data_IF_600776260561
#
_entry.id   IF_600776260561
#
_cell.length_a   1.000
_cell.length_b   1.000
_cell.length_c   1.000
_cell.angle_alpha   90.00
_cell.angle_beta   90.00
_cell.angle_gamma   90.00
#
_symmetry.space_group_name_H-M   'P 1'
#
loop_
_entity.id
_entity.type
_entity.pdbx_description
1 polymer ?
#
# COMPACT_ATOMS: atom_id res chain seq x y z
N UNK A 1 -3.26 -2.84 -7.95
CA UNK A 1 -3.76 -2.74 -6.63
C UNK A 1 -2.45 -3.14 -5.50
N UNK A 2 -2.55 -2.56 -4.37
CA UNK A 2 -1.48 -2.88 -3.70
C UNK A 2 -2.21 -4.42 -3.38
N UNK A 3 -1.37 -5.41 -2.61
CA UNK A 3 -1.93 -6.77 -2.11
C UNK A 3 -0.86 -7.26 -1.00
N UNK A 4 -1.77 -8.08 -0.40
CA UNK A 4 -1.00 -8.62 1.24
C UNK A 4 -0.04 -9.34 0.98
N UNK A 5 0.98 -9.26 2.10
CA UNK A 5 2.30 -10.76 1.84
C UNK A 5 1.06 -11.95 1.93
N UNK A 6 0.01 -11.97 2.58
CA UNK A 6 -0.56 -13.54 2.92
C UNK A 6 -1.15 -13.34 1.00
N UNK A 7 -1.63 -13.02 0.45
CA UNK A 7 -1.98 -12.84 -1.09
C UNK A 7 -0.33 -13.75 -1.67
N UNK A 8 0.27 -12.83 -1.78
CA UNK A 8 1.52 -13.11 -2.52
C UNK A 8 2.25 -14.63 -1.93
N UNK A 9 2.24 -15.06 -0.93
CA UNK A 9 2.78 -16.45 -0.78
C UNK A 9 1.62 -17.71 -0.89
N UNK A 10 0.33 -17.38 -1.51
CA UNK A 10 -0.36 -18.26 -1.92
C UNK A 10 -0.33 -18.25 -2.82
N UNK A 11 -0.09 -16.90 -4.05
CA UNK A 11 0.33 -17.08 -5.38
C UNK A 11 1.42 -17.86 -5.45
N UNK A 12 2.64 -17.38 -4.76
CA UNK A 12 3.97 -18.48 -4.82
C UNK A 12 3.72 -19.78 -4.86
N UNK A 13 2.86 -20.03 -3.82
CA UNK A 13 2.34 -21.63 -3.70
C UNK A 13 1.83 -22.07 -4.54
N UNK A 14 0.44 -21.44 -4.61
CA UNK A 14 -0.33 -21.84 -5.82
C UNK A 14 0.46 -22.09 -7.73
N UNK A 15 1.14 -21.72 -7.81
CA UNK A 15 2.06 -21.27 -9.32
C UNK A 15 3.28 -21.48 -9.36
N UNK A 16 3.81 -21.78 -8.41
CA UNK A 16 5.14 -21.98 -7.86
C UNK A 16 5.72 -21.22 -8.52
N UNK A 17 5.66 -20.33 -8.29
CA UNK A 17 6.78 -19.03 -9.35
C UNK A 17 7.15 -17.79 -7.93
N UNK A 18 7.36 -16.76 -8.15
CA UNK A 18 7.79 -15.68 -7.41
C UNK A 18 7.60 -14.59 -7.86
N UNK A 19 6.62 -13.89 -7.17
CA UNK A 19 6.03 -12.71 -7.14
C UNK A 19 6.74 -11.28 -7.01
N UNK A 20 7.22 -10.86 -7.82
CA UNK A 20 7.44 -9.30 -7.01
C UNK A 20 6.57 -8.26 -7.44
N UNK A 21 6.58 -7.33 -6.55
CA UNK A 21 6.04 -5.87 -6.52
C UNK A 21 6.44 -5.18 -7.38
N UNK A 22 5.25 -4.44 -7.94
CA UNK A 22 5.33 -2.90 -9.03
C UNK A 22 4.88 -2.15 -8.53
N UNK A 23 5.24 -0.95 -8.23
CA UNK A 23 5.04 0.14 -8.08
C UNK A 23 4.71 1.47 -9.35
N UNK A 24 3.47 1.81 -9.33
CA UNK A 24 3.27 2.83 -10.30
C UNK A 24 1.81 3.61 -10.39
N UNK A 25 2.15 4.56 -11.51
CA UNK A 25 0.83 5.13 -11.48
C UNK A 25 0.36 6.04 -12.89
N UNK A 26 -0.85 5.95 -13.45
CA UNK A 26 -1.28 6.40 -14.90
C UNK A 26 -0.20 7.76 -15.32
N UNK A 27 -0.47 8.83 -14.49
CA UNK A 27 0.53 10.19 -14.15
C UNK A 27 1.69 9.89 -14.39
N UNK A 28 2.05 8.84 -14.14
CA UNK A 28 3.53 8.90 -13.94
C UNK A 28 4.16 7.29 -15.11
N UNK A 29 3.47 7.87 -15.85
CA UNK A 29 3.49 6.55 -17.27
C UNK A 29 3.50 5.28 -17.06
N UNK A 30 2.47 4.96 -16.11
CA UNK A 30 1.99 3.32 -15.97
C UNK A 30 3.05 2.99 -15.01
N UNK A 31 3.08 1.71 -14.94
CA UNK A 31 3.93 0.72 -13.67
C UNK A 31 4.76 0.69 -13.48
N UNK A 32 5.72 1.57 -13.90
CA UNK A 32 7.54 1.80 -13.52
C UNK A 32 7.87 2.61 -13.03
N UNK A 33 7.75 3.05 -12.19
CA UNK A 33 8.41 3.94 -10.66
C UNK A 33 8.74 3.44 -9.90
N UNK A 34 9.20 1.79 -9.32
CA UNK A 34 9.73 0.91 -8.58
C UNK A 34 9.08 0.09 -8.62
N UNK A 35 10.05 -1.20 -8.52
CA UNK A 35 10.13 -2.20 -8.53
C UNK A 35 11.41 -3.08 -7.57
N UNK A 36 10.26 -4.47 -6.83
CA UNK A 36 10.90 -5.32 -5.97
C UNK A 36 12.28 -6.07 -7.11
N UNK A 37 13.06 -6.23 -6.28
CA UNK A 37 14.16 -7.52 -6.42
C UNK A 37 13.96 -8.76 -6.13
N UNK A 38 14.97 -9.51 -5.80
CA UNK A 38 14.95 -10.77 -6.10
C UNK A 38 14.79 -10.90 -4.60
N UNK A 39 15.37 -9.85 -3.63
CA UNK A 39 14.96 -10.09 -2.13
C UNK A 39 13.83 -9.74 -1.38
N UNK A 40 13.42 -9.37 -2.33
CA UNK A 40 11.88 -9.10 -1.92
C UNK A 40 11.70 -8.13 -0.78
N UNK A 41 12.82 -6.93 -0.55
CA UNK A 41 12.89 -5.96 0.43
C UNK A 41 12.67 -4.60 0.00
N UNK A 42 11.16 -4.47 -0.03
CA UNK A 42 11.49 -3.08 -0.73
C UNK A 42 11.49 -3.38 -2.35
N UNK A 43 11.12 -1.80 -3.13
CA UNK A 43 10.94 -1.39 -4.13
C UNK A 43 12.12 -0.37 -4.56
N UNK A 44 12.20 -0.48 -5.42
CA UNK A 44 13.76 0.17 -6.16
C UNK A 44 13.01 0.96 -6.40
N UNK A 45 13.17 2.23 -6.57
CA UNK A 45 12.78 3.58 -7.15
C UNK A 45 13.39 3.64 -8.51
N UNK A 46 13.08 4.46 -9.66
CA UNK A 46 14.19 5.06 -10.79
C UNK A 46 14.54 5.76 -10.55
N UNK A 47 15.23 6.41 -9.79
CA UNK A 47 15.82 7.75 -9.65
C UNK A 47 16.39 8.93 -10.55
N UNK A 48 17.01 8.19 -11.93
CA UNK A 48 17.18 8.46 -12.97
C UNK A 48 16.08 9.32 -13.40
N UNK A 49 14.35 8.76 -14.01
CA UNK A 49 13.23 9.04 -13.92
C UNK A 49 12.76 9.86 -12.95
N UNK A 50 13.00 9.50 -11.78
CA UNK A 50 11.88 10.42 -11.05
C UNK A 50 13.13 11.04 -9.85
N UNK A 51 12.62 11.87 -9.20
CA UNK A 51 12.88 12.50 -7.89
C UNK A 51 12.01 12.27 -6.94
N UNK A 52 12.31 11.59 -5.76
CA UNK A 52 11.12 10.98 -4.60
C UNK A 52 11.49 12.28 -3.64
N UNK A 53 10.54 11.89 -2.93
CA UNK A 53 10.26 12.83 -1.71
C UNK A 53 9.42 11.94 -0.79
N UNK A 54 9.56 11.98 0.73
CA UNK A 54 8.26 11.90 1.45
C UNK A 54 8.05 12.67 2.51
N UNK A 55 7.09 13.06 2.48
CA UNK A 55 6.59 14.13 3.15
C UNK A 55 5.02 13.93 4.41
N UNK A 56 4.82 14.67 5.29
CA UNK A 56 4.17 14.21 6.40
C UNK A 56 2.63 15.21 5.47
N UNK A 57 1.43 14.39 5.37
CA UNK A 57 0.66 14.86 4.31
C UNK A 57 -0.18 16.15 5.32
N UNK A 58 -0.07 16.73 6.75
CA UNK A 58 -0.42 17.60 7.35
C UNK A 58 0.55 18.88 6.92
N UNK A 59 1.40 18.84 7.16
CA UNK A 59 2.28 20.28 7.15
C UNK A 59 3.07 20.38 5.32
N UNK A 60 3.50 19.21 4.52
CA UNK A 60 4.23 19.05 3.50
C UNK A 60 5.15 18.83 3.33
N UNK A 61 6.04 18.80 4.59
CA UNK A 61 7.43 19.05 5.03
C UNK A 61 7.60 17.36 4.67
N UNK A 62 9.33 17.51 4.26
CA UNK A 62 10.41 16.23 4.45
C UNK A 62 9.89 15.54 5.86
N UNK A 63 9.86 13.86 5.84
CA UNK A 63 10.20 13.23 7.09
C UNK A 63 11.58 12.63 6.76
N UNK A 64 12.18 12.05 7.82
CA UNK A 64 12.98 11.21 7.58
C UNK A 64 13.19 10.30 6.89
N UNK A 65 14.22 9.86 6.54
CA UNK A 65 14.15 8.08 6.29
C UNK A 65 13.62 7.06 7.30
N UNK A 66 13.03 6.29 6.65
CA UNK A 66 12.85 4.93 7.58
C UNK A 66 10.90 6.02 8.08
N UNK A 67 10.55 7.03 8.20
CA UNK A 67 9.48 7.74 8.45
C UNK A 67 8.29 6.97 7.69
N UNK A 68 7.21 7.11 7.71
CA UNK A 68 5.92 7.29 6.95
C UNK A 68 5.61 8.09 6.96
N UNK A 69 4.96 8.75 5.55
CA UNK A 69 4.71 9.84 4.85
C UNK A 69 4.01 9.53 3.68
N UNK A 70 3.57 10.59 2.56
CA UNK A 70 3.20 10.94 1.53
C UNK A 70 4.13 10.79 0.84
N UNK A 71 4.09 9.85 -0.51
CA UNK A 71 4.85 9.65 -1.41
C UNK A 71 4.75 11.02 -2.57
N UNK A 72 5.43 12.01 -2.76
CA UNK A 72 5.69 12.85 -3.55
C UNK A 72 6.84 12.80 -4.75
N UNK A 73 6.41 12.64 -6.03
CA UNK A 73 6.64 12.47 -6.90
C UNK A 73 7.24 13.72 -8.45
N UNK A 74 8.29 13.38 -8.58
CA UNK A 74 8.60 14.76 -9.81
C UNK A 74 9.26 13.88 -11.07
N UNK A 75 8.45 14.55 -12.22
CA UNK A 75 9.48 12.94 -13.43
C UNK A 75 10.66 14.31 -13.78
N UNK A 76 11.84 13.38 -14.15
CA UNK A 76 13.06 13.94 -14.68
C UNK A 76 13.06 13.99 -16.03
N UNK A 77 12.86 13.12 -16.40
CA UNK A 77 13.16 12.92 -18.17
C UNK A 77 12.15 13.16 -18.69
N UNK A 78 10.31 13.76 -18.24
CA UNK A 78 9.15 14.24 -19.24
C UNK A 78 9.08 15.35 -19.72
N UNK A 79 9.24 15.42 -21.37
CA UNK A 79 8.99 16.49 -21.87
C UNK A 79 7.81 16.98 -22.43
N UNK A 80 6.78 16.12 -22.70
CA UNK A 80 5.24 16.38 -22.72
C UNK A 80 4.86 16.08 -21.20
N UNK A 81 4.14 17.10 -20.68
CA UNK A 81 3.56 17.28 -19.41
C UNK A 81 4.46 16.98 -18.49
N UNK A 82 5.26 17.03 -18.02
CA UNK A 82 6.18 17.79 -17.15
C UNK A 82 5.80 17.76 -15.53
N UNK A 83 5.37 16.72 -14.21
CA UNK A 83 4.82 16.48 -13.17
C UNK A 83 5.99 17.12 -11.81
N UNK A 84 5.22 17.77 -11.21
CA UNK A 84 6.76 18.60 -10.23
C UNK A 84 5.76 18.18 -9.39
N UNK A 85 6.48 17.75 -8.12
CA UNK A 85 5.90 17.56 -6.38
C UNK A 85 4.41 17.19 -6.81
N UNK A 86 4.06 15.80 -7.37
CA UNK A 86 3.10 14.99 -7.49
C UNK A 86 3.03 14.83 -6.24
N UNK A 87 1.66 14.83 -5.69
CA UNK A 87 1.41 13.90 -4.23
C UNK A 87 0.22 12.79 -4.48
N UNK A 88 0.67 12.31 -4.60
CA UNK A 88 0.13 10.68 -4.90
C UNK A 88 -1.13 10.29 -3.87
N UNK A 89 -0.97 10.95 -2.53
CA UNK A 89 -1.76 10.68 -1.91
C UNK A 89 -1.49 9.01 -1.02
N UNK A 90 -0.62 8.40 -1.86
CA UNK A 90 -0.18 6.87 -1.30
C UNK A 90 1.51 7.47 -0.22
N UNK A 91 1.08 6.22 0.77
CA UNK A 91 1.64 6.39 2.04
C UNK A 91 2.69 5.57 2.52
N UNK A 92 3.81 5.27 2.12
CA UNK A 92 5.21 4.39 2.37
C UNK A 92 6.35 5.42 2.98
N UNK A 93 7.43 4.88 2.95
CA UNK A 93 8.80 5.38 3.87
C UNK A 93 10.00 4.88 2.87
N UNK A 94 11.17 5.68 3.10
CA UNK A 94 12.28 5.05 2.77
C UNK A 94 13.00 3.79 3.53
N UNK A 95 13.26 2.65 3.07
CA UNK A 95 14.29 1.89 3.35
C UNK A 95 15.12 2.22 3.62
N UNK A 96 16.18 2.44 4.79
CA UNK A 96 17.49 2.92 5.06
C UNK A 96 18.27 1.94 4.42
N UNK A 97 19.47 2.30 4.10
CA UNK A 97 20.66 1.41 3.85
C UNK A 97 20.86 0.54 2.83
N UNK A 98 21.56 -0.23 2.01
CA UNK A 98 21.68 -0.69 1.28
C UNK A 98 21.15 -2.25 0.72
N UNK A 99 20.85 -2.14 -0.32
CA UNK A 99 20.00 -3.50 -0.80
C UNK A 99 21.13 -4.52 -1.23
N UNK A 100 20.62 -6.11 -0.41
CA UNK A 100 22.18 -6.99 -1.09
C UNK A 100 22.51 -7.29 -2.40
N UNK A 101 21.32 -6.68 -3.43
CA UNK A 101 21.25 -6.80 -4.64
C UNK A 101 22.31 -6.02 -5.57
N UNK A 102 23.20 -5.14 -5.09
CA UNK A 102 23.93 -4.28 -4.98
C UNK A 102 23.26 -2.75 -5.97
N UNK A 103 22.03 -2.87 -5.98
CA UNK A 103 21.33 -1.29 -6.85
C UNK A 103 21.67 -0.60 -6.02
N UNK A 104 21.76 1.19 -6.49
CA UNK A 104 21.71 2.09 -5.33
C UNK A 104 20.97 2.90 -5.05
N UNK A 105 19.80 2.77 -5.85
CA UNK A 105 18.49 3.19 -5.80
C UNK A 105 17.94 2.74 -4.46
N UNK A 106 17.54 3.99 -4.27
CA UNK A 106 17.21 4.04 -2.82
C UNK A 106 15.55 2.87 -2.81
N UNK A 107 15.02 2.56 -1.76
CA UNK A 107 13.87 1.58 -2.04
C UNK A 107 13.08 2.30 -1.08
N UNK A 108 11.70 2.03 -1.66
CA UNK A 108 10.74 2.39 -1.12
C UNK A 108 10.22 1.14 -0.12
N UNK A 109 9.64 1.07 1.27
CA UNK A 109 8.55 0.00 1.16
C UNK A 109 7.05 -0.38 0.83
N UNK A 110 6.54 -1.20 0.83
CA UNK A 110 5.62 -1.10 0.14
C UNK A 110 4.25 0.05 0.48
N UNK A 111 3.17 -0.07 -0.51
CA UNK A 111 2.06 1.33 0.31
C UNK A 111 1.28 0.51 1.03
N UNK A 112 1.23 1.21 2.18
CA UNK A 112 0.78 1.61 3.56
C UNK A 112 -0.90 1.87 3.26
N UNK A 113 -1.13 2.34 2.59
CA UNK A 113 -2.71 2.98 2.41
C UNK A 113 -2.86 4.22 1.49
N UNK A 114 -3.97 4.97 1.76
CA UNK A 114 -4.03 6.26 1.27
C UNK A 114 -3.87 7.10 2.26
N UNK A 115 -3.30 8.39 2.10
CA UNK A 115 -3.65 9.73 2.94
C UNK A 115 -5.23 10.35 3.13
N UNK A 116 -5.54 9.92 2.00
CA UNK A 116 -6.85 10.74 1.61
C UNK A 116 -8.16 9.36 1.74
N UNK A 117 -7.99 7.90 2.07
CA UNK A 117 -8.82 7.02 2.60
C UNK A 117 -8.61 7.17 4.05
N UNK A 118 -8.02 7.68 4.75
CA UNK A 118 -8.38 7.71 6.35
C UNK A 118 -9.70 7.95 6.71
N UNK A 119 -9.86 6.97 7.85
CA UNK A 119 -11.30 6.61 8.25
C UNK A 119 -10.98 7.18 10.05
N UNK A 120 -11.59 8.77 10.09
CA UNK A 120 -11.67 8.68 11.95
C UNK A 120 -12.73 8.21 12.26
N UNK A 121 -12.45 6.98 13.40
CA UNK A 121 -13.52 6.62 14.40
C UNK A 121 -12.98 7.10 15.60
N UNK A 122 -14.02 7.41 16.57
CA UNK A 122 -13.78 7.94 18.03
C UNK A 122 -12.36 8.43 17.95
N UNK A 123 -11.85 9.01 17.22
CA UNK A 123 -10.56 9.97 17.28
C UNK A 123 -9.43 8.80 17.26
N UNK A 124 -9.69 7.52 16.68
CA UNK A 124 -8.26 6.93 16.19
C UNK A 124 -8.38 7.17 14.81
N UNK A 125 -7.26 7.17 13.97
CA UNK A 125 -6.76 7.29 12.43
C UNK A 125 -6.96 5.55 12.04
N UNK A 126 -7.97 5.35 11.10
CA UNK A 126 -8.12 3.64 10.38
C UNK A 126 -7.85 3.77 9.18
N UNK A 127 -7.13 2.70 8.50
CA UNK A 127 -6.97 2.80 6.97
C UNK A 127 -7.29 1.23 6.43
N UNK A 128 -8.09 1.65 5.52
CA UNK A 128 -9.22 0.11 5.02
C UNK A 128 -8.01 -1.18 4.75
N UNK A 129 -6.75 -0.86 4.28
CA UNK A 129 -5.81 -1.53 4.31
C UNK A 129 -4.83 -2.62 5.60
N UNK A 130 -5.96 -1.95 7.04
CA UNK A 130 -5.29 -2.39 7.64
C UNK A 130 -6.51 -3.29 8.66
N UNK A 131 -7.57 -2.94 8.23
CA UNK A 131 -8.96 -3.68 8.59
C UNK A 131 -8.18 -4.90 7.46
N UNK A 132 -8.37 -4.81 5.90
CA UNK A 132 -8.00 -6.06 5.13
C UNK A 132 -7.12 -7.14 5.70
N UNK A 133 -6.08 -6.64 6.31
CA UNK A 133 -5.21 -7.22 6.79
C UNK A 133 -5.28 -8.33 8.25
N UNK A 134 -6.57 -7.69 9.00
CA UNK A 134 -6.87 -8.18 9.76
C UNK A 134 -7.68 -9.54 9.35
N UNK A 135 -8.72 -9.53 8.64
CA UNK A 135 -9.64 -10.32 7.82
C UNK A 135 -9.01 -11.27 6.93
N UNK A 136 -8.15 -10.69 6.18
CA UNK A 136 -7.40 -11.90 5.62
C UNK A 136 -6.27 -12.50 6.39
N UNK A 137 -6.77 -12.76 7.98
CA UNK A 137 -5.83 -13.24 8.77
C UNK A 137 -6.65 -14.79 9.10
N UNK A 138 -8.38 -14.42 9.00
CA UNK A 138 -9.14 -15.52 8.83
C UNK A 138 -9.45 -16.37 7.77
N UNK A 139 -9.21 -17.58 7.90
CA UNK A 139 -9.82 -18.31 6.89
C UNK A 139 -11.01 -18.72 6.03
N UNK A 140 -11.54 -18.46 7.13
CA UNK A 140 -13.02 -18.54 6.93
C UNK A 140 -14.00 -17.17 6.14
N UNK A 141 -13.29 -16.15 6.03
CA UNK A 141 -13.31 -14.56 5.57
C UNK A 141 -13.14 -15.09 4.25
N UNK A 142 -13.98 -14.37 3.18
CA UNK A 142 -13.95 -14.37 1.92
C UNK A 142 -12.99 -13.15 1.47
N UNK A 143 -13.33 -12.71 -0.26
CA UNK A 143 -12.05 -11.38 -0.62
C UNK A 143 -13.22 -10.33 0.01
N UNK A 144 -14.62 -10.58 -0.05
CA UNK A 144 -15.30 -9.28 -0.10
C UNK A 144 -15.47 -8.84 1.35
N UNK A 145 -14.93 -7.61 2.01
CA UNK A 145 -15.65 -6.86 2.71
C UNK A 145 -16.50 -5.16 2.71
N UNK A 146 -16.95 -4.88 3.45
CA UNK A 146 -17.31 -3.76 3.44
C UNK A 146 -17.49 -2.87 4.35
N UNK A 147 -16.86 -1.67 4.86
CA UNK A 147 -16.83 -0.70 6.04
C UNK A 147 -17.80 -0.24 6.28
N UNK A 148 -18.55 -0.36 6.71
CA UNK A 148 -19.90 0.98 7.08
C UNK A 148 -19.51 1.51 8.48
N UNK A 149 -19.56 3.06 7.87
CA UNK A 149 -19.93 4.01 8.97
C UNK A 149 -20.58 4.71 9.25
N UNK A 150 -21.84 4.80 10.64
CA UNK A 150 -22.33 5.30 10.80
C UNK A 150 -22.63 6.39 11.95
N UNK A 151 -22.88 7.43 12.14
CA UNK A 151 -23.32 8.55 12.53
C UNK A 151 -24.26 8.56 13.21
N UNK A 152 -24.49 8.16 14.76
CA UNK A 152 -25.91 8.55 15.51
C UNK A 152 -25.66 9.58 16.64
N UNK A 153 -25.88 11.38 16.35
CA UNK A 153 -25.44 12.23 17.19
C UNK A 153 -24.16 12.57 17.31
N UNK A 154 -23.51 12.22 18.49
CA UNK A 154 -22.18 12.34 18.69
C UNK A 154 -21.32 11.10 18.63
N UNK A 155 -21.97 9.78 17.83
CA UNK A 155 -21.21 8.47 18.83
C UNK A 155 -21.16 8.11 17.05
N UNK A 156 -19.89 8.20 17.15
CA UNK A 156 -19.56 7.24 15.31
C UNK A 156 -19.12 5.75 15.49
N UNK A 157 -19.95 5.19 15.41
CA UNK A 157 -20.13 3.90 14.79
C UNK A 157 -19.56 2.71 13.70
N UNK A 158 -18.19 1.90 13.87
CA UNK A 158 -17.54 1.69 12.79
C UNK A 158 -17.97 -0.29 12.16
N UNK A 159 -18.59 -0.64 11.56
CA UNK A 159 -18.90 -2.13 11.25
C UNK A 159 -18.13 -2.58 10.12
N UNK A 160 -17.96 -3.15 10.05
CA UNK A 160 -17.09 -4.33 9.24
C UNK A 160 -17.96 -5.28 8.27
N UNK A 161 -18.47 -5.50 7.48
CA UNK A 161 -19.34 -6.82 7.38
C UNK A 161 -18.19 -7.23 5.77
N UNK A 162 -18.42 -8.98 6.28
CA UNK A 162 -17.71 -10.01 5.65
C UNK A 162 -18.36 -10.96 4.85
N UNK A 163 -17.55 -11.14 3.79
CA UNK A 163 -18.21 -12.19 3.22
C UNK A 163 -17.80 -13.47 3.47
N UNK A 164 -18.26 -14.45 3.95
CA UNK A 164 -18.33 -16.01 4.62
C UNK A 164 -17.85 -16.85 3.45
N UNK A 165 -16.78 -17.34 3.23
CA UNK A 165 -16.52 -18.86 2.26
C UNK A 165 -17.60 -19.63 2.60
N UNK A 166 -18.45 -20.42 1.50
CA UNK A 166 -19.25 -21.63 1.50
C UNK A 166 -18.71 -22.61 2.20
N UNK A 167 -17.07 -23.28 2.10
CA UNK A 167 -16.90 -24.24 2.67
C UNK A 167 -16.89 -24.51 4.10
N UNK A 168 -16.96 -22.74 4.80
CA UNK A 168 -17.35 -22.55 6.25
C UNK A 168 -18.54 -23.02 6.72
N UNK A 169 -19.81 -22.88 5.92
CA UNK A 169 -20.69 -22.93 6.35
C UNK A 169 -21.47 -24.53 6.74
N UNK A 170 -20.58 -25.42 6.02
CA UNK A 170 -20.74 -26.88 5.81
C UNK A 170 -20.44 -27.74 7.22
N UNK A 171 -19.52 -27.32 7.98
CA UNK A 171 -18.95 -27.72 9.03
C UNK A 171 -19.75 -27.76 10.41
N UNK A 172 -20.33 -26.59 10.31
CA UNK A 172 -21.38 -26.41 11.66
C UNK A 172 -23.32 -27.00 11.54
N UNK A 173 -23.35 -27.86 10.20
CA UNK A 173 -24.27 -28.40 9.95
C UNK A 173 -24.38 -29.63 9.63
N UNK A 174 -23.23 -30.57 10.81
CA UNK A 174 -22.86 -31.83 11.17
C UNK A 174 -23.30 -32.51 12.59
#
# INVERSE_FOLDING_TARGET
EPYTEETRRRIEALFDMKVYNSYGLSEMNGPGVAFECQYQNGLHLWEDAYLLEIIDPNTGKLVPDGEVGELVLTTLCRHGMPILRYRTRDLTRIIPGDCPCGRKHRRIDRILGRSDDMIIVKGVNIYPMQVERVLMAYPEVGQNYVIVLERDGLKDTMKVQVEIREESFVEDMR
#
